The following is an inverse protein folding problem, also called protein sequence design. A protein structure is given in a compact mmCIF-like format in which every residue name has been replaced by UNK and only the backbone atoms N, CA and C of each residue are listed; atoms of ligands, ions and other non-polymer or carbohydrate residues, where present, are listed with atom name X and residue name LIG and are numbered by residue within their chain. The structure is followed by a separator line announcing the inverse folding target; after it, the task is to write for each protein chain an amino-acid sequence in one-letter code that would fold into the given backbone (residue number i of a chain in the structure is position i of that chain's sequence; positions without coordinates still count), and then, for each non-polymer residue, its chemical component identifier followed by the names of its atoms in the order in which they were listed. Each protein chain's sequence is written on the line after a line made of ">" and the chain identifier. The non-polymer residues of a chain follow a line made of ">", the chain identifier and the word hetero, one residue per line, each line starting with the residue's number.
data_IF_059732366027
#
_entry.id   IF_059732366027
#
_cell.length_a   1.000
_cell.length_b   1.000
_cell.length_c   1.000
_cell.angle_alpha   90.00
_cell.angle_beta   90.00
_cell.angle_gamma   90.00
#
_symmetry.space_group_name_H-M   'P 1'
#
loop_
_entity.id
_entity.type
_entity.pdbx_description
1 polymer ?
#
# COMPACT_ATOMS: atom_id res chain seq x y z
N UNK A 1 -4.58 -25.30 -6.90
CA UNK A 1 -4.44 -24.28 -7.58
C UNK A 1 -3.36 -23.64 -7.67
N UNK A 2 -2.45 -23.16 -8.61
CA UNK A 2 -0.70 -22.63 -8.69
C UNK A 2 -1.63 -21.55 -8.24
N UNK A 3 0.11 -21.08 -7.80
CA UNK A 3 -0.15 -20.11 -7.03
C UNK A 3 -0.63 -18.34 -7.72
N UNK A 4 -0.02 -18.92 -9.37
CA UNK A 4 -0.22 -17.93 -10.62
C UNK A 4 -1.49 -17.99 -10.81
N UNK A 5 -2.08 -18.55 -10.62
CA UNK A 5 -3.72 -18.95 -10.95
C UNK A 5 -5.11 -18.20 -10.36
N UNK A 6 -4.20 -17.63 -9.01
CA UNK A 6 -5.22 -16.88 -7.85
C UNK A 6 -5.63 -15.44 -8.26
N UNK A 7 -4.30 -14.99 -10.08
CA UNK A 7 -4.82 -13.59 -10.37
C UNK A 7 -5.76 -13.54 -11.25
N UNK A 8 -6.72 -12.32 -10.99
CA UNK A 8 -7.80 -12.30 -12.17
C UNK A 8 -7.75 -10.85 -12.82
N UNK A 9 -7.48 -10.84 -13.89
CA UNK A 9 -7.57 -9.50 -14.94
C UNK A 9 -8.65 -9.59 -15.62
N UNK A 10 -9.22 -8.38 -15.87
CA UNK A 10 -10.34 -7.63 -16.30
C UNK A 10 -9.94 -6.56 -17.26
N UNK A 11 -10.28 -6.78 -18.35
CA UNK A 11 -9.61 -5.70 -19.62
C UNK A 11 -10.01 -4.19 -19.46
N UNK A 12 -9.37 -3.23 -19.58
CA UNK A 12 -9.86 -2.12 -19.08
C UNK A 12 -10.10 -1.40 -17.57
N UNK A 13 -9.88 -2.56 -16.65
CA UNK A 13 -9.64 -2.42 -15.38
C UNK A 13 -8.45 -2.51 -14.50
N UNK A 14 -7.60 -1.90 -13.27
CA UNK A 14 -6.54 -2.27 -12.86
C UNK A 14 -6.95 -2.84 -12.24
N UNK A 15 -5.99 -3.93 -11.79
CA UNK A 15 -5.72 -4.87 -10.59
C UNK A 15 -4.92 -4.17 -9.77
N UNK A 16 -5.57 -4.51 -7.98
CA UNK A 16 -4.61 -3.83 -6.99
C UNK A 16 -4.17 -5.30 -5.91
N UNK A 17 -2.84 -5.55 -5.67
CA UNK A 17 -2.42 -6.21 -5.09
C UNK A 17 -1.71 -6.05 -4.06
N UNK A 18 -2.52 -6.34 -2.81
CA UNK A 18 -1.54 -5.72 -1.42
C UNK A 18 -0.78 -7.03 -1.36
N UNK A 19 0.57 -6.08 -0.89
CA UNK A 19 1.41 -7.34 0.47
C UNK A 19 1.59 -6.90 1.74
N UNK A 20 1.07 -7.30 2.72
CA UNK A 20 1.30 -6.69 4.18
C UNK A 20 1.37 -8.36 4.85
N UNK A 21 2.20 -8.01 5.56
CA UNK A 21 2.67 -9.15 7.13
C UNK A 21 3.07 -8.31 8.05
N UNK A 22 3.71 -8.76 8.98
CA UNK A 22 4.13 -8.33 10.12
C UNK A 22 5.72 -7.97 9.81
N UNK A 23 6.46 -6.87 10.56
CA UNK A 23 7.50 -6.55 9.69
C UNK A 23 9.41 -7.25 9.80
N UNK A 24 9.43 -7.12 8.66
CA UNK A 24 11.30 -8.27 8.77
C UNK A 24 10.48 -9.37 7.99
N UNK A 25 9.08 -9.95 7.65
CA UNK A 25 8.78 -11.21 7.19
C UNK A 25 8.81 -11.31 5.86
N UNK A 26 9.52 -10.02 4.84
CA UNK A 26 10.22 -10.02 3.74
C UNK A 26 8.64 -9.78 2.06
N UNK A 27 8.20 -9.13 2.59
CA UNK A 27 7.04 -8.25 2.23
C UNK A 27 7.78 -7.60 0.82
N UNK A 28 8.46 -6.74 1.00
CA UNK A 28 9.72 -6.19 -0.37
C UNK A 28 9.93 -7.03 -1.47
N UNK A 29 10.50 -7.67 -0.75
CA UNK A 29 11.26 -8.57 -1.80
C UNK A 29 9.95 -9.75 -2.18
N UNK A 30 8.87 -9.80 -1.80
CA UNK A 30 7.47 -10.72 -2.30
C UNK A 30 7.09 -9.65 -3.33
N UNK A 31 6.73 -8.15 -2.90
CA UNK A 31 6.16 -7.40 -3.50
C UNK A 31 6.59 -7.16 -4.94
N UNK A 32 7.97 -6.77 -4.42
CA UNK A 32 9.09 -6.77 -6.13
C UNK A 32 8.93 -7.55 -6.96
N UNK A 33 8.93 -9.16 -6.09
CA UNK A 33 9.70 -10.47 -7.64
C UNK A 33 7.98 -10.31 -7.97
N UNK A 34 7.01 -9.87 -6.98
CA UNK A 34 5.43 -9.93 -7.78
C UNK A 34 5.81 -8.98 -8.91
N UNK A 35 5.39 -7.77 -8.56
CA UNK A 35 5.62 -6.51 -9.59
C UNK A 35 6.66 -7.29 -11.17
N UNK A 36 7.73 -7.70 -10.79
CA UNK A 36 8.37 -7.84 -11.76
C UNK A 36 7.85 -9.09 -12.54
N UNK A 37 7.26 -9.91 -12.17
CA UNK A 37 6.93 -11.46 -12.52
C UNK A 37 5.60 -11.04 -13.76
N UNK A 38 4.61 -9.73 -12.92
CA UNK A 38 3.54 -9.37 -13.86
C UNK A 38 4.10 -8.30 -15.14
N UNK A 39 4.99 -7.71 -14.71
CA UNK A 39 5.33 -7.55 -15.82
C UNK A 39 6.06 -8.04 -16.51
N UNK A 40 6.25 -8.89 -16.63
CA UNK A 40 7.35 -10.09 -17.16
C UNK A 40 6.31 -10.53 -18.47
N UNK A 41 5.39 -10.93 -17.70
CA UNK A 41 3.91 -11.38 -18.13
C UNK A 41 3.44 -10.22 -19.18
N UNK A 42 4.00 -9.10 -19.65
CA UNK A 42 3.46 -7.73 -20.74
C UNK A 42 2.65 -6.89 -19.84
N UNK A 43 2.03 -7.05 -18.60
CA UNK A 43 1.49 -5.99 -17.39
C UNK A 43 1.87 -5.12 -17.39
N UNK A 44 1.52 -3.78 -17.66
CA UNK A 44 1.80 -2.32 -17.02
C UNK A 44 1.62 -2.50 -15.74
N UNK A 45 3.18 -2.55 -15.01
CA UNK A 45 3.07 -2.54 -13.66
C UNK A 45 3.37 -1.12 -12.92
N UNK A 46 2.84 -1.43 -11.86
CA UNK A 46 3.33 -0.05 -10.67
C UNK A 46 3.35 -1.08 -9.49
N UNK A 47 4.46 -0.58 -9.06
CA UNK A 47 4.96 -1.20 -7.63
C UNK A 47 4.77 0.47 -6.73
N UNK A 48 3.69 0.00 -5.99
CA UNK A 48 4.08 1.44 -4.66
C UNK A 48 4.82 0.60 -3.46
N UNK A 49 5.66 1.49 -2.54
CA UNK A 49 6.42 1.20 -1.28
C UNK A 49 5.44 2.55 -0.70
N UNK A 50 4.90 2.24 0.51
CA UNK A 50 4.03 2.88 1.44
C UNK A 50 5.33 3.07 2.89
N UNK A 51 6.15 2.03 3.02
CA UNK A 51 7.07 1.94 4.16
C UNK A 51 8.37 3.09 3.94
N UNK A 52 8.02 3.65 4.90
CA UNK A 52 8.84 5.51 4.69
C UNK A 52 10.63 4.81 4.78
N UNK A 53 11.15 3.67 5.06
CA UNK A 53 12.27 3.07 5.44
C UNK A 53 12.95 2.51 4.05
N UNK A 54 12.17 3.02 2.91
CA UNK A 54 13.16 3.19 1.68
C UNK A 54 13.60 1.97 1.01
N UNK A 55 13.06 0.83 1.38
CA UNK A 55 13.22 -0.96 0.85
C UNK A 55 13.13 -1.04 -0.01
N UNK A 56 12.32 -0.26 -0.82
CA UNK A 56 12.15 -1.10 -2.61
C UNK A 56 13.09 -0.61 -3.45
N UNK A 57 13.97 0.88 -3.19
CA UNK A 57 15.26 1.09 -3.62
C UNK A 57 16.21 0.21 -2.82
N UNK A 58 16.72 -0.15 -2.24
CA UNK A 58 17.15 -1.44 -1.97
C UNK A 58 16.80 -3.03 -2.22
N UNK A 59 15.92 -3.10 -2.54
CA UNK A 59 15.26 -4.01 -3.33
C UNK A 59 15.87 -4.56 -5.08
N UNK A 60 15.41 -3.49 -5.55
CA UNK A 60 15.78 -3.29 -6.78
C UNK A 60 16.90 -3.10 -7.00
N UNK A 61 17.80 -2.42 -6.11
CA UNK A 61 18.82 -1.47 -6.35
C UNK A 61 18.87 -0.77 -7.85
N UNK A 62 17.58 0.35 -7.49
CA UNK A 62 17.55 1.55 -8.02
C UNK A 62 17.44 2.40 -7.14
N UNK A 63 17.33 3.65 -7.59
CA UNK A 63 17.01 5.07 -6.41
C UNK A 63 15.75 5.08 -7.28
N UNK A 64 14.48 4.75 -6.12
CA UNK A 64 13.02 5.26 -6.27
C UNK A 64 13.00 6.53 -5.73
N UNK A 65 11.97 7.52 -6.45
CA UNK A 65 11.30 8.72 -5.35
C UNK A 65 10.01 8.35 -5.55
N UNK A 66 9.31 9.97 -5.32
CA UNK A 66 7.73 9.97 -4.92
C UNK A 66 7.28 9.77 -6.36
N UNK A 67 7.82 10.16 -7.29
CA UNK A 67 7.54 9.91 -8.50
C UNK A 67 7.57 8.74 -9.33
N UNK A 68 6.83 8.02 -10.32
CA UNK A 68 6.99 6.73 -10.74
C UNK A 68 8.63 6.70 -11.66
N UNK A 69 9.12 5.98 -11.05
CA UNK A 69 10.48 5.60 -12.14
C UNK A 69 10.20 4.46 -13.07
N UNK A 70 10.39 4.33 -14.12
CA UNK A 70 10.77 2.78 -15.39
C UNK A 70 11.93 2.47 -14.57
N UNK A 71 11.56 0.83 -14.34
CA UNK A 71 12.79 -0.05 -14.23
C UNK A 71 12.81 -0.66 -15.19
N UNK A 72 12.00 -1.28 -16.01
CA UNK A 72 12.10 -1.79 -17.27
C UNK A 72 11.09 -1.54 -17.66
N UNK A 73 10.82 -1.94 -19.46
CA UNK A 73 9.59 -1.76 -20.50
C UNK A 73 8.38 -1.70 -19.38
N UNK A 74 8.10 -2.37 -18.86
CA UNK A 74 6.52 -2.83 -18.21
C UNK A 74 6.32 -2.47 -16.74
N UNK A 75 7.36 -2.40 -16.01
CA UNK A 75 7.61 -2.02 -14.64
C UNK A 75 8.00 -0.82 -14.56
N UNK A 76 7.02 -0.19 -13.33
CA UNK A 76 7.42 0.65 -12.56
C UNK A 76 7.21 1.35 -11.65
N UNK A 77 7.87 1.89 -10.75
CA UNK A 77 8.07 1.66 -9.34
C UNK A 77 7.84 3.36 -8.21
N UNK A 78 7.53 3.44 -7.07
CA UNK A 78 7.27 4.57 -6.62
C UNK A 78 7.53 4.50 -4.77
N UNK A 79 8.09 5.42 -4.22
CA UNK A 79 8.29 5.09 -3.04
C UNK A 79 7.48 6.44 -2.23
N UNK A 80 6.43 6.46 -1.95
CA UNK A 80 5.65 7.37 -1.03
C UNK A 80 6.66 8.39 0.09
N UNK A 81 6.99 9.34 -0.18
CA UNK A 81 7.51 10.02 0.91
C UNK A 81 6.98 11.17 1.28
N UNK A 82 6.09 10.63 2.24
CA UNK A 82 5.17 12.30 3.16
C UNK A 82 5.75 13.63 3.34
N UNK A 83 7.22 13.59 3.76
CA UNK A 83 7.93 14.76 3.56
C UNK A 83 7.80 15.76 2.50
N UNK A 84 8.25 15.04 1.19
CA UNK A 84 8.13 15.52 0.04
C UNK A 84 6.88 15.68 -0.61
N UNK A 85 6.06 15.06 -0.40
CA UNK A 85 4.84 15.53 -0.64
C UNK A 85 4.33 16.42 -0.23
N UNK A 86 4.47 16.97 0.93
CA UNK A 86 4.29 18.03 1.67
C UNK A 86 4.84 19.32 1.33
N UNK A 87 6.17 18.98 0.90
CA UNK A 87 6.72 20.46 0.68
C UNK A 87 6.56 20.58 -0.81
N UNK A 88 5.96 19.95 -1.53
CA UNK A 88 5.37 19.87 -3.12
C UNK A 88 3.95 20.58 -2.73
N UNK A 89 3.51 20.20 -1.62
CA UNK A 89 2.11 21.17 -1.34
C UNK A 89 2.47 22.69 -1.31
N UNK A 90 3.45 22.81 -0.35
CA UNK A 90 3.83 23.98 -0.11
C UNK A 90 4.55 25.10 -0.85
N UNK A 91 5.16 24.26 -2.31
CA UNK A 91 5.32 25.23 -3.01
C UNK A 91 4.60 25.33 -4.11
N UNK A 92 3.94 24.48 -3.90
CA UNK A 92 2.30 25.00 -4.93
C UNK A 92 1.36 26.17 -4.23
N UNK A 93 1.60 25.90 -3.02
CA UNK A 93 0.68 26.90 -2.14
C UNK A 93 1.39 28.67 -2.54
N UNK A 94 2.67 28.14 -2.64
CA UNK A 94 4.24 29.74 -2.54
C UNK A 94 3.56 30.10 -3.95
N UNK A 95 3.41 29.19 -5.23
CA UNK A 95 3.21 29.16 -6.61
C UNK A 95 1.91 30.19 -6.99
N UNK A 96 1.17 29.72 -6.13
CA UNK A 96 -0.31 30.31 -5.79
C UNK A 96 0.12 31.85 -5.07
N UNK A 97 0.29 31.38 -4.52
CA UNK A 97 0.67 33.04 -3.38
C UNK A 97 1.54 34.31 -4.46
N UNK A 98 2.32 33.94 -5.32
CA UNK A 98 3.19 34.20 -6.49
C UNK A 98 2.10 35.25 -7.08
N UNK A 99 1.36 34.39 -7.99
CA UNK A 99 -0.07 35.14 -8.91
C UNK A 99 -1.17 35.43 -8.40
N UNK A 100 -1.42 35.82 -7.21
CA UNK A 100 -2.90 35.97 -6.37
C UNK A 100 -2.73 37.79 -6.17
N UNK A 101 -3.67 38.29 -6.20
CA UNK A 101 -4.58 39.74 -5.69
C UNK A 101 -4.18 39.58 -4.69
N UNK A 102 -4.31 41.11 -4.02
CA UNK A 102 -3.68 41.16 -2.70
C UNK A 102 -4.83 40.47 -1.44
N UNK A 103 -6.27 40.79 -2.24
CA UNK A 103 -7.02 40.04 -1.26
C UNK A 103 -7.43 38.46 -1.14
N UNK A 104 -6.64 38.24 -2.17
CA UNK A 104 -6.38 36.95 -1.68
C UNK A 104 -5.46 36.08 -1.56
N UNK A 105 -4.43 37.02 -0.97
CA UNK A 105 -2.82 36.66 -0.46
C UNK A 105 -3.56 36.20 1.41
N UNK A 106 -4.40 36.72 1.64
CA UNK A 106 -5.37 36.98 3.02
C UNK A 106 -5.29 36.07 3.23
N UNK A 107 -6.48 35.33 2.26
CA UNK A 107 -6.67 33.89 2.54
C UNK A 107 -5.66 32.32 2.25
N UNK A 108 -4.55 32.83 1.54
CA UNK A 108 -3.57 32.00 1.13
C UNK A 108 -2.78 32.05 2.44
N UNK A 109 -2.37 33.02 3.08
CA UNK A 109 -1.70 32.92 4.23
C UNK A 109 -2.06 32.39 5.24
N UNK A 110 -3.61 32.78 5.80
CA UNK A 110 -4.39 31.78 6.55
C UNK A 110 -4.80 30.31 6.03
N UNK A 111 -4.36 29.62 5.43
CA UNK A 111 -4.20 28.66 4.47
C UNK A 111 -2.82 27.84 4.71
N UNK A 112 -1.97 28.41 4.91
CA UNK A 112 -0.49 28.38 4.60
C UNK A 112 0.48 27.78 6.33
N UNK A 113 -0.44 28.62 6.97
CA UNK A 113 -0.42 28.49 8.68
C UNK A 113 -1.28 27.28 8.77
N UNK A 114 -2.75 27.45 8.41
CA UNK A 114 -2.73 26.17 8.49
C UNK A 114 -2.25 24.36 8.35
N UNK A 115 -1.98 24.64 6.97
CA UNK A 115 -1.28 23.60 6.32
C UNK A 115 0.57 23.65 7.73
N UNK A 116 0.77 24.22 7.88
CA UNK A 116 2.27 24.63 8.64
C UNK A 116 1.93 23.97 9.79
N UNK A 117 0.35 23.94 10.75
CA UNK A 117 -0.07 23.62 11.79
C UNK A 117 -0.27 22.61 11.47
N UNK A 118 -0.89 22.06 10.53
CA UNK A 118 -1.61 20.35 10.08
C UNK A 118 -0.61 19.46 9.88
N UNK A 119 0.94 19.95 9.23
CA UNK A 119 2.11 19.44 9.35
C UNK A 119 2.76 18.91 10.52
N UNK A 120 2.69 19.88 11.11
CA UNK A 120 3.29 19.64 12.90
C UNK A 120 2.41 18.75 13.39
N UNK A 121 1.30 18.20 13.00
CA UNK A 121 0.04 17.70 13.18
C UNK A 121 0.58 15.69 13.32
N UNK A 122 0.45 15.17 14.81
CA UNK A 122 0.07 13.70 14.24
C UNK A 122 -1.26 13.23 13.37
N UNK A 123 -0.45 12.46 12.36
CA UNK A 123 -1.19 12.15 10.96
C UNK A 123 -1.04 12.85 9.91
N UNK A 124 -0.42 13.58 10.04
CA UNK A 124 -0.24 14.53 8.18
C UNK A 124 0.82 13.40 7.42
N UNK A 125 1.55 12.84 8.12
CA UNK A 125 1.86 11.70 7.22
C UNK A 125 1.07 11.07 6.33
N UNK A 126 0.45 10.08 7.57
CA UNK A 126 -0.75 9.43 7.04
C UNK A 126 -1.76 10.18 6.08
N UNK A 127 -1.84 11.54 6.35
CA UNK A 127 -3.15 12.02 5.36
C UNK A 127 -2.42 12.12 3.79
N UNK A 128 -0.57 12.68 3.51
CA UNK A 128 -0.36 12.78 2.23
C UNK A 128 0.31 11.48 2.13
N UNK A 129 0.45 10.08 2.72
CA UNK A 129 0.01 9.00 1.58
C UNK A 129 -0.87 8.55 1.73
N UNK A 130 -2.22 9.22 2.07
CA UNK A 130 -3.33 8.43 1.96
C UNK A 130 -3.91 9.27 0.91
N UNK A 131 -3.80 10.48 0.17
CA UNK A 131 -3.61 11.06 -1.13
C UNK A 131 -3.18 10.72 -2.38
N UNK A 132 -1.87 10.12 -2.01
CA UNK A 132 -1.25 9.52 -3.45
C UNK A 132 -2.09 8.33 -3.28
N UNK A 133 -2.41 7.17 -2.60
CA UNK A 133 -3.04 6.25 -2.13
C UNK A 133 -4.32 6.49 -3.21
N UNK A 134 -5.00 7.30 -3.02
CA UNK A 134 -6.20 7.63 -3.34
C UNK A 134 -6.19 7.71 -5.07
N UNK A 135 -4.95 8.92 -5.11
CA UNK A 135 -4.20 9.02 -6.76
C UNK A 135 -4.49 7.70 -7.34
N UNK A 136 -3.81 6.68 -7.30
CA UNK A 136 -3.23 5.78 -7.62
C UNK A 136 -4.37 4.97 -7.44
N UNK A 137 -5.50 4.88 -6.78
CA UNK A 137 -6.79 3.73 -6.50
C UNK A 137 -7.64 4.06 -7.44
N UNK A 138 -7.75 5.14 -8.08
CA UNK A 138 -8.44 5.63 -9.07
C UNK A 138 -7.99 6.09 -10.34
N UNK A 139 -6.27 5.77 -10.72
CA UNK A 139 -6.40 5.70 -11.78
C UNK A 139 -6.25 4.96 -12.45
N UNK A 140 -6.74 4.57 -14.31
CA UNK A 140 -6.55 3.77 -14.94
C UNK A 140 -4.98 3.68 -15.89
N UNK A 141 -4.10 4.11 -15.33
CA UNK A 141 -3.02 4.13 -16.18
C UNK A 141 -2.22 2.86 -16.02
N UNK A 142 -2.79 1.83 -14.98
CA UNK A 142 -1.49 0.55 -15.19
C UNK A 142 -2.20 -0.80 -15.32
N UNK A 143 -2.06 -1.70 -15.41
CA UNK A 143 -2.80 -3.08 -15.64
C UNK A 143 -2.83 -3.46 -14.63
N UNK A 144 -2.19 -3.18 -13.68
CA UNK A 144 -1.38 -3.60 -12.22
C UNK A 144 -1.39 -3.21 -11.75
N UNK A 145 -1.58 -2.60 -10.20
CA UNK A 145 -0.65 -1.92 -9.16
C UNK A 145 -0.21 -3.02 -7.99
N UNK A 146 0.79 -2.81 -7.59
CA UNK A 146 1.27 -3.61 -6.41
C UNK A 146 1.49 -3.19 -5.08
N UNK A 147 1.30 -2.89 -4.10
CA UNK A 147 1.39 -2.38 -3.16
C UNK A 147 2.09 -2.74 -1.50
N UNK A 148 3.93 -2.39 -1.64
CA UNK A 148 4.19 -2.74 -0.78
C UNK A 148 3.84 -1.94 0.41
N UNK A 149 3.37 -3.10 1.30
CA UNK A 149 2.71 -2.18 2.93
C UNK A 149 4.03 -1.91 3.90
N UNK A 150 3.65 -0.87 4.44
CA UNK A 150 4.31 -0.97 5.99
C UNK A 150 3.87 -2.08 6.69
N UNK A 151 4.47 -2.34 7.95
CA UNK A 151 3.92 -3.14 9.05
C UNK A 151 2.53 -3.60 9.35
N UNK A 152 1.79 -3.96 9.31
CA UNK A 152 0.21 -4.53 9.18
C UNK A 152 -0.65 -3.41 10.12
N UNK A 153 0.24 -2.30 11.14
CA UNK A 153 -0.94 -1.58 11.69
C UNK A 153 -0.61 -0.87 11.28
N UNK A 154 -0.14 -0.02 10.21
CA UNK A 154 0.10 0.97 9.17
C UNK A 154 -0.67 0.68 8.33
N UNK A 155 -0.76 -0.77 7.50
CA UNK A 155 -1.65 -0.98 6.81
C UNK A 155 -3.26 -0.83 6.76
N UNK A 156 -3.61 -1.57 7.56
CA UNK A 156 -4.77 -1.28 8.41
C UNK A 156 -5.23 0.26 8.43
N UNK A 157 -4.49 0.83 9.00
CA UNK A 157 -4.71 2.45 8.98
C UNK A 157 -5.04 2.66 7.66
N UNK A 158 -4.08 2.60 7.00
CA UNK A 158 -4.10 3.35 5.39
C UNK A 158 -5.57 2.68 4.85
N UNK A 159 -6.01 1.92 4.71
CA UNK A 159 -7.10 0.58 4.30
C UNK A 159 -8.61 0.78 4.75
N UNK A 160 -8.47 1.47 6.00
CA UNK A 160 -9.34 1.93 6.78
C UNK A 160 -9.71 3.24 7.09
N UNK A 161 -8.48 4.34 6.68
CA UNK A 161 -8.99 5.62 6.54
C UNK A 161 -10.12 6.55 5.81
N UNK A 162 -10.20 5.64 4.46
CA UNK A 162 -12.06 5.78 3.53
C UNK A 162 -12.86 5.92 4.79
N UNK A 163 -13.08 4.77 4.85
CA UNK A 163 -14.05 4.81 6.03
C UNK A 163 -14.17 6.39 7.48
N UNK A 164 -12.89 6.53 8.15
CA UNK A 164 -12.91 7.03 8.93
C UNK A 164 -12.60 8.30 8.32
N UNK A 165 -12.15 8.40 7.11
CA UNK A 165 -11.86 10.35 5.71
C UNK A 165 -13.65 10.44 5.52
N UNK A 166 -14.58 9.10 5.33
CA UNK A 166 -15.86 9.38 4.76
C UNK A 166 -16.63 10.44 6.09
N UNK A 167 -16.70 9.61 7.03
CA UNK A 167 -17.03 9.90 8.68
C UNK A 167 -16.62 11.53 8.61
N UNK A 168 -15.39 12.43 8.70
CA UNK A 168 -14.77 13.42 8.68
C UNK A 168 -15.29 14.25 7.84
N UNK A 169 -15.45 13.96 6.50
CA UNK A 169 -15.59 14.81 5.35
C UNK A 169 -17.36 14.77 5.51
N UNK A 170 -18.17 14.12 5.98
CA UNK A 170 -19.85 14.18 6.32
C UNK A 170 -19.72 14.98 7.67
N UNK A 171 -19.09 14.94 8.38
CA UNK A 171 -18.96 15.76 9.57
C UNK A 171 -18.55 17.31 9.40
N UNK A 172 -17.68 17.59 8.22
CA UNK A 172 -17.40 18.62 7.65
C UNK A 172 -18.24 19.38 7.18
N UNK A 173 -18.92 18.86 5.70
CA UNK A 173 -20.23 19.18 5.16
C UNK A 173 -21.26 19.99 6.02
N UNK A 174 -21.47 18.82 7.07
CA UNK A 174 -22.75 19.10 7.82
C UNK A 174 -22.53 20.41 9.15
N UNK A 175 -20.98 20.40 9.16
CA UNK A 175 -20.64 22.21 10.10
C UNK A 175 -20.89 22.91 9.43
N UNK A 176 -20.26 22.85 7.69
CA UNK A 176 -20.16 24.08 7.02
C UNK A 176 -21.18 24.41 6.58
N UNK A 177 -22.47 23.23 6.44
CA UNK A 177 -24.17 23.52 5.81
C UNK A 177 -24.54 24.25 7.22
N UNK A 178 -24.50 23.78 8.46
CA UNK A 178 -24.73 24.27 9.49
C UNK A 178 -24.47 26.40 9.82
N UNK A 179 -23.35 26.17 8.99
CA UNK A 179 -22.42 27.73 9.79
C UNK A 179 -22.92 28.11 8.02
N UNK A 180 -23.48 27.55 7.38
CA UNK A 180 -23.53 28.06 5.91
C UNK A 180 -25.30 29.29 6.19
N UNK A 181 -26.02 28.46 7.26
CA UNK A 181 -27.02 28.94 7.69
C UNK A 181 -26.95 30.15 8.49
N UNK A 182 -26.25 29.97 9.35
CA UNK A 182 -25.83 31.14 10.31
C UNK A 182 -25.09 32.32 9.90
N UNK A 183 -24.30 32.20 8.48
CA UNK A 183 -23.67 33.32 8.07
C UNK A 183 -24.55 34.36 7.03
N UNK A 184 -25.82 33.56 6.68
CA UNK A 184 -26.85 34.39 5.60
C UNK A 184 -27.66 35.06 6.81
N UNK A 185 -27.53 35.14 8.25
CA UNK A 185 -27.66 36.59 9.29
C UNK A 185 -26.54 37.16 9.60
N UNK A 186 -25.44 36.47 9.19
CA UNK A 186 -23.92 37.59 9.50
C UNK A 186 -23.67 38.45 8.47
N UNK A 187 -23.85 37.55 7.26
CA UNK A 187 -23.75 38.21 5.52
C UNK A 187 -24.29 40.17 5.52
N UNK A 188 -25.40 40.04 6.49
CA UNK A 188 -26.07 41.60 7.00
C UNK A 188 -24.92 42.33 7.81
N UNK A 189 -23.85 41.64 8.30
CA UNK A 189 -23.00 42.51 9.31
C UNK A 189 -21.78 42.45 8.95
N UNK A 190 -20.96 41.81 8.17
CA UNK A 190 -19.58 41.99 7.25
C UNK A 190 -19.55 41.62 5.66
N UNK A 191 -19.76 42.89 5.32
CA UNK A 191 -19.86 42.93 3.01
C UNK A 191 -18.81 41.70 3.08
N UNK A 192 -17.49 41.35 3.29
CA UNK A 192 -16.58 41.10 2.50
C UNK A 192 -16.09 39.41 2.88
N UNK A 193 -17.78 38.65 2.84
CA UNK A 193 -17.04 36.83 2.49
C UNK A 193 -17.94 36.61 1.34
N UNK A 194 -17.38 36.38 0.43
CA UNK A 194 -17.29 36.17 -1.35
C UNK A 194 -17.76 34.81 -1.22
N UNK A 195 -19.42 34.61 -1.92
CA UNK A 195 -19.64 33.35 -2.41
C UNK A 195 -19.53 32.76 -3.18
N UNK A 196 -18.19 33.26 -3.92
CA UNK A 196 -17.22 32.28 -4.94
C UNK A 196 -16.17 31.10 -4.17
N UNK A 197 -15.81 31.79 -2.94
CA UNK A 197 -15.13 30.53 -2.16
C UNK A 197 -15.57 28.92 -1.53
N UNK A 198 -16.81 29.72 -1.28
CA UNK A 198 -17.89 28.63 -0.71
C UNK A 198 -18.31 27.56 -1.77
N UNK A 199 -18.43 28.05 -3.09
CA UNK A 199 -18.43 27.17 -4.20
C UNK A 199 -17.32 26.09 -4.42
N UNK A 200 -16.19 26.89 -4.73
CA UNK A 200 -15.12 25.94 -5.09
C UNK A 200 -14.63 25.05 -3.91
N UNK A 201 -14.46 25.14 -2.17
CA UNK A 201 -14.15 24.34 -1.59
C UNK A 201 -15.56 23.30 -1.39
N UNK A 202 -16.62 23.56 -1.36
CA UNK A 202 -17.72 22.29 -1.99
C UNK A 202 -17.38 21.53 -2.81
N UNK A 203 -17.20 21.99 -4.07
CA UNK A 203 -16.68 20.82 -5.25
C UNK A 203 -15.33 20.15 -4.75
N UNK A 204 -14.52 20.60 -4.52
CA UNK A 204 -13.06 20.10 -4.07
C UNK A 204 -13.73 18.89 -2.75
N UNK A 205 -14.60 19.18 -1.60
CA UNK A 205 -14.92 18.36 -0.48
C UNK A 205 -15.92 17.17 -1.59
N UNK A 206 -16.49 17.66 -2.35
CA UNK A 206 -17.23 16.82 -3.12
C UNK A 206 -16.93 15.52 -4.12
N UNK A 207 -15.47 16.38 -4.44
CA UNK A 207 -14.36 15.47 -5.70
C UNK A 207 -13.90 14.35 -4.86
N UNK A 208 -13.10 14.81 -3.65
CA UNK A 208 -12.98 13.92 -2.55
C UNK A 208 -13.79 12.88 -2.02
N UNK A 209 -14.33 13.29 -1.42
CA UNK A 209 -15.84 12.13 -1.06
C UNK A 209 -15.94 11.28 -2.40
N UNK A 210 -16.07 11.85 -3.48
CA UNK A 210 -16.03 10.85 -4.40
C UNK A 210 -15.24 9.73 -4.86
N UNK A 211 -13.91 10.24 -4.78
CA UNK A 211 -12.88 9.86 -4.64
C UNK A 211 -12.53 8.65 -3.35
N UNK A 212 -12.87 9.00 -2.95
CA UNK A 212 -13.02 7.94 -1.47
C UNK A 212 -14.15 7.06 -1.49
N UNK A 213 -15.18 7.06 -1.94
CA UNK A 213 -16.12 6.34 -2.05
C UNK A 213 -15.82 5.18 -3.49
N UNK A 214 -15.11 5.63 -4.64
CA UNK A 214 -14.70 4.92 -5.93
C UNK A 214 -13.57 4.04 -5.16
N UNK A 215 -12.54 4.51 -4.63
CA UNK A 215 -11.51 3.91 -3.31
C UNK A 215 -12.00 2.30 -2.82
N UNK A 216 -12.67 2.80 -1.95
CA UNK A 216 -14.20 2.16 -1.18
C UNK A 216 -14.82 0.65 -2.10
N UNK A 217 -14.96 1.39 -2.71
CA UNK A 217 -15.40 0.32 -4.04
C UNK A 217 -14.48 -0.78 -4.67
N UNK A 218 -13.71 -0.18 -5.20
CA UNK A 218 -12.37 -1.04 -5.57
C UNK A 218 -11.71 -1.98 -4.41
N UNK A 219 -11.42 -1.24 -2.99
CA UNK A 219 -10.70 -2.12 -2.29
C UNK A 219 -12.00 -3.42 -1.97
N UNK A 220 -13.29 -3.50 -1.90
CA UNK A 220 -13.98 -4.25 -1.79
C UNK A 220 -14.66 -5.10 -2.74
N UNK A 221 -13.97 -4.82 -3.86
CA UNK A 221 -14.58 -5.79 -5.54
C UNK A 221 -13.49 -7.18 -5.31
N UNK A 222 -13.49 -8.11 -4.65
CA UNK A 222 -12.62 -9.05 -4.88
C UNK A 222 -12.05 -9.60 -5.93
N UNK A 223 -12.83 -9.05 -7.30
CA UNK A 223 -12.04 -9.24 -8.72
C UNK A 223 -11.31 -8.17 -9.40
N UNK A 224 -11.18 -7.00 -7.82
CA UNK A 224 -10.12 -6.24 -8.74
C UNK A 224 -9.31 -6.31 -7.87
N UNK A 225 -9.47 -6.38 -5.87
CA UNK A 225 -8.46 -6.24 -4.86
C UNK A 225 -7.86 -7.42 -4.72
N UNK A 226 -6.54 -7.62 -4.33
CA UNK A 226 -6.54 -9.20 -3.53
C UNK A 226 -5.76 -8.33 -2.35
N UNK A 227 -5.50 -9.40 -1.31
CA UNK A 227 -4.76 -9.12 -0.11
C UNK A 227 -3.48 -10.12 -0.19
N UNK A 228 -2.49 -10.39 -0.19
CA UNK A 228 -1.37 -11.41 0.26
C UNK A 228 -0.46 -11.16 1.10
N UNK A 229 -0.85 -11.94 2.25
CA UNK A 229 -0.05 -11.67 3.78
C UNK A 229 1.25 -12.82 3.26
N UNK A 230 2.44 -12.31 3.78
CA UNK A 230 3.29 -12.82 4.41
C UNK A 230 3.20 -13.07 5.28
N UNK A 231 3.85 -14.33 5.39
CA UNK A 231 4.10 -15.14 7.05
C UNK A 231 5.54 -15.43 6.98
N UNK A 232 6.06 -15.63 8.26
CA UNK A 232 7.24 -16.51 8.57
C UNK A 232 6.75 -17.54 9.31
N UNK A 233 7.27 -18.90 9.77
CA UNK A 233 7.24 -19.83 10.30
C UNK A 233 6.94 -19.70 11.75
N UNK A 234 7.26 -18.24 12.78
CA UNK A 234 6.92 -17.98 14.09
C UNK A 234 5.78 -17.70 14.73
N UNK A 235 5.48 -18.09 15.68
CA UNK A 235 3.96 -18.01 16.49
C UNK A 235 3.60 -16.53 16.73
N UNK A 236 4.16 -16.18 16.44
CA UNK A 236 4.16 -14.38 16.76
C UNK A 236 3.40 -13.71 15.79
N UNK A 237 4.75 -14.16 14.21
CA UNK A 237 4.06 -13.89 12.34
C UNK A 237 2.53 -14.73 12.36
N UNK A 238 2.31 -15.48 12.77
CA UNK A 238 1.22 -16.82 12.70
C UNK A 238 -0.15 -15.65 13.15
N UNK A 239 -0.13 -15.57 14.70
CA UNK A 239 -1.22 -14.88 15.35
C UNK A 239 -1.40 -13.78 14.71
N UNK A 240 -0.15 -12.69 14.25
CA UNK A 240 -0.41 -11.34 14.30
C UNK A 240 -0.81 -11.59 12.50
N UNK A 241 -0.53 -12.27 11.92
CA UNK A 241 -1.20 -12.30 10.74
C UNK A 241 -2.98 -13.32 10.66
N UNK A 242 -3.68 -13.61 11.25
CA UNK A 242 -4.49 -14.15 11.89
C UNK A 242 -5.27 -12.78 12.36
N UNK A 243 -5.43 -11.86 13.17
CA UNK A 243 -5.67 -11.00 13.73
C UNK A 243 -6.01 -9.42 12.54
N UNK A 244 -4.94 -9.44 11.51
CA UNK A 244 -4.89 -8.59 10.15
C UNK A 244 -5.82 -8.90 9.47
N UNK A 245 -6.09 -10.40 9.19
CA UNK A 245 -6.89 -11.06 8.23
C UNK A 245 -8.08 -10.64 9.15
N UNK A 246 -8.72 -10.88 10.13
CA UNK A 246 -9.99 -10.84 10.65
C UNK A 246 -10.15 -9.56 10.51
N UNK A 247 -8.87 -8.22 10.76
CA UNK A 247 -9.13 -6.92 10.38
C UNK A 247 -9.97 -6.57 9.15
N UNK A 248 -8.96 -7.02 8.27
CA UNK A 248 -9.47 -7.14 6.29
C UNK A 248 -10.90 -7.36 6.03
N UNK A 249 -11.21 -8.40 6.72
CA UNK A 249 -12.87 -9.14 6.71
C UNK A 249 -13.65 -8.26 7.32
N UNK A 250 -13.11 -6.93 8.36
CA UNK A 250 -13.78 -6.58 8.18
C UNK A 250 -14.56 -4.87 7.70
N UNK A 251 -13.32 -4.82 6.50
CA UNK A 251 -13.94 -4.07 5.49
C UNK A 251 -13.87 -4.10 4.38
N UNK A 252 -14.62 -6.12 4.31
CA UNK A 252 -14.73 -6.83 3.02
C UNK A 252 -13.28 -6.61 2.59
N UNK A 253 -12.04 -6.43 2.49
CA UNK A 253 -10.98 -6.81 1.84
C UNK A 253 -10.81 -7.73 1.88
N UNK A 254 -10.13 -8.71 0.59
CA UNK A 254 -10.28 -10.35 0.63
C UNK A 254 -8.87 -10.60 0.81
N UNK A 255 -8.26 -11.39 1.46
CA UNK A 255 -6.86 -12.64 1.41
C UNK A 255 -7.48 -13.55 0.98
N UNK A 256 -6.53 -13.61 -0.15
CA UNK A 256 -6.63 -14.80 -1.11
C UNK A 256 -5.63 -16.07 -1.06
N UNK A 257 -4.43 -15.55 -0.41
CA UNK A 257 -3.37 -16.16 -0.49
C UNK A 257 -2.36 -15.91 1.03
N UNK A 258 -1.58 -16.72 1.60
CA UNK A 258 -0.78 -16.92 2.75
C UNK A 258 0.66 -17.14 2.08
N UNK A 259 1.71 -16.24 1.50
CA UNK A 259 2.96 -16.52 1.75
C UNK A 259 4.26 -17.12 2.95
N UNK A 260 4.31 -18.26 3.24
CA UNK A 260 5.08 -18.61 4.27
C UNK A 260 6.52 -18.52 4.12
N UNK A 261 7.37 -17.76 3.79
CA UNK A 261 8.70 -17.25 3.90
C UNK A 261 9.48 -17.57 4.86
N UNK A 262 10.49 -17.63 4.17
CA UNK A 262 11.94 -17.84 5.26
C UNK A 262 11.63 -19.56 5.75
N UNK A 263 11.66 -20.09 4.94
CA UNK A 263 11.05 -22.06 5.35
C UNK A 263 12.18 -22.11 5.06
N UNK A 264 12.93 -22.84 6.64
CA UNK A 264 14.09 -23.30 6.85
C UNK A 264 14.45 -24.71 6.29
N UNK A 265 15.25 -25.09 5.62
CA UNK A 265 15.85 -26.29 4.88
C UNK A 265 16.39 -27.16 5.48
N UNK A 266 15.63 -28.92 5.67
CA UNK A 266 16.36 -29.99 6.65
C UNK A 266 17.76 -29.40 5.89
N UNK A 267 18.72 -29.24 7.34
CA UNK A 267 20.27 -29.51 7.28
C UNK A 267 20.30 -30.73 8.72
N UNK A 268 20.30 -31.89 7.94
CA UNK A 268 20.43 -32.66 9.21
C UNK A 268 22.01 -33.22 9.67
N UNK A 269 23.31 -32.31 8.91
CA UNK A 269 24.66 -32.40 9.78
C UNK A 269 24.82 -31.33 10.64
N UNK A 270 23.65 -30.76 10.96
CA UNK A 270 23.60 -29.49 11.86
C UNK A 270 22.44 -29.74 12.88
N UNK A 271 22.49 -29.95 14.35
CA UNK A 271 21.47 -30.28 15.30
C UNK A 271 20.80 -28.86 15.58
N UNK A 272 21.73 -27.64 15.09
CA UNK A 272 20.59 -26.56 15.80
C UNK A 272 19.82 -26.46 14.45
N UNK A 273 20.45 -26.37 12.98
CA UNK A 273 19.16 -25.99 12.18
C UNK A 273 18.32 -26.83 11.84
N UNK A 274 18.28 -28.65 12.34
CA UNK A 274 17.79 -29.56 12.33
C UNK A 274 16.59 -29.50 13.30
N UNK A 275 16.81 -29.11 14.82
CA UNK A 275 15.80 -28.43 15.44
C UNK A 275 15.01 -27.29 15.60
N UNK A 276 15.53 -26.44 14.60
CA UNK A 276 15.41 -25.12 14.44
C UNK A 276 14.20 -26.07 12.98
N UNK A 277 14.49 -26.16 12.03
CA UNK A 277 13.79 -27.19 10.80
C UNK A 277 12.22 -27.72 11.46
N UNK A 278 12.58 -28.71 12.54
CA UNK A 278 11.64 -29.56 12.92
C UNK A 278 10.40 -28.68 13.86
N UNK A 279 10.82 -27.52 14.24
CA UNK A 279 9.64 -26.32 15.32
C UNK A 279 9.36 -25.77 14.15
N UNK A 280 10.05 -25.64 13.18
CA UNK A 280 8.83 -24.61 11.64
C UNK A 280 8.01 -25.89 11.30
N UNK A 281 7.92 -27.25 10.94
CA UNK A 281 7.19 -27.84 10.62
C UNK A 281 5.71 -28.08 11.46
N UNK A 282 6.36 -27.65 12.97
CA UNK A 282 5.21 -27.84 13.64
C UNK A 282 4.11 -26.11 13.30
N UNK A 283 4.62 -25.31 12.98
CA UNK A 283 4.64 -24.08 13.13
C UNK A 283 3.35 -24.12 11.21
N UNK A 284 4.74 -24.68 10.84
CA UNK A 284 3.77 -25.14 9.10
C UNK A 284 2.49 -25.88 9.08
N UNK A 285 1.71 -27.07 9.73
CA UNK A 285 0.92 -27.56 10.26
C UNK A 285 0.06 -26.48 10.81
N UNK A 286 0.30 -25.64 11.91
CA UNK A 286 -0.88 -24.74 12.15
C UNK A 286 -1.16 -23.48 11.38
N UNK A 287 0.06 -23.28 10.33
CA UNK A 287 -0.22 -22.34 9.20
C UNK A 287 -1.66 -23.20 8.26
N UNK A 288 -1.11 -24.54 7.76
CA UNK A 288 -2.60 -25.16 7.09
C UNK A 288 -3.80 -25.04 7.74
N UNK A 289 -3.20 -25.35 9.12
CA UNK A 289 -4.84 -25.32 9.97
C UNK A 289 -5.78 -24.15 10.18
N UNK A 290 -4.89 -22.83 10.18
CA UNK A 290 -5.45 -21.51 10.33
C UNK A 290 -6.12 -20.81 9.34
N UNK A 291 -5.00 -21.16 7.67
CA UNK A 291 -5.55 -20.56 6.73
C UNK A 291 -5.93 -21.47 5.62
N UNK A 292 -6.59 -22.71 6.08
CA UNK A 292 -6.99 -23.50 5.28
C UNK A 292 -8.03 -23.02 3.95
N UNK A 293 -8.46 -21.97 4.32
CA UNK A 293 -9.15 -21.24 2.70
C UNK A 293 -8.25 -20.35 1.66
N UNK A 294 -7.37 -19.84 2.38
CA UNK A 294 -6.41 -19.86 1.64
C UNK A 294 -5.52 -20.62 0.46
N UNK A 295 -4.58 -20.00 -0.54
CA UNK A 295 -3.66 -20.29 -1.24
C UNK A 295 -2.55 -20.15 -0.53
N UNK A 296 -1.72 -21.28 0.13
CA UNK A 296 -0.14 -21.48 0.76
C UNK A 296 0.60 -21.56 -0.18
N UNK A 297 1.33 -20.25 -0.25
CA UNK A 297 3.16 -20.56 -0.85
C UNK A 297 4.23 -20.99 0.04
N UNK A 298 4.90 -21.68 -0.05
CA UNK A 298 6.14 -21.40 0.31
C UNK A 298 7.50 -21.05 -0.41
N UNK A 299 8.18 -19.89 0.40
CA UNK A 299 9.66 -19.68 0.25
C UNK A 299 10.77 -20.15 1.18
N UNK A 300 11.59 -20.81 0.44
CA UNK A 300 13.02 -21.31 1.63
C UNK A 300 13.55 -20.20 2.05
N UNK A 301 14.23 -20.25 2.95
CA UNK A 301 15.36 -19.17 3.55
C UNK A 301 16.37 -19.25 2.73
N UNK A 302 16.33 -18.60 2.12
CA UNK A 302 18.21 -17.57 1.11
C UNK A 302 19.16 -17.50 2.20
N UNK A 303 20.58 -17.79 1.84
CA UNK A 303 21.09 -17.78 2.19
C UNK A 303 21.94 -16.17 2.35
N UNK A 304 21.75 -15.48 1.74
CA UNK A 304 21.69 -14.10 1.48
C UNK A 304 20.59 -13.28 1.18
N UNK A 305 20.50 -12.17 1.41
CA UNK A 305 19.64 -11.16 1.21
C UNK A 305 18.83 -11.32 -0.08
N UNK A 306 17.70 -11.48 -0.86
CA UNK A 306 17.57 -11.36 -2.00
C UNK A 306 16.60 -10.09 -2.31
N UNK A 307 17.50 -9.45 -3.23
CA UNK A 307 17.68 -8.32 -3.78
C UNK A 307 18.57 -7.88 -4.89
N UNK A 308 18.26 -7.10 -5.82
CA UNK A 308 18.62 -6.90 -7.47
C UNK A 308 17.76 -7.86 -7.84
N UNK A 309 17.69 -8.04 -9.77
CA UNK A 309 17.08 -8.60 -10.84
C UNK A 309 17.14 -10.02 -10.27
N UNK A 310 18.15 -10.08 -10.58
CA UNK A 310 18.65 -11.60 -10.97
C UNK A 310 17.80 -12.64 -9.73
N UNK A 311 18.09 -12.12 -7.85
CA UNK A 311 17.80 -12.78 -6.86
C UNK A 311 16.25 -12.73 -6.89
N UNK A 312 15.56 -11.61 -7.03
CA UNK A 312 14.17 -11.87 -7.47
C UNK A 312 13.67 -12.37 -8.66
N UNK A 313 14.02 -12.83 -9.73
CA UNK A 313 14.17 -13.76 -10.62
C UNK A 313 13.64 -14.84 -10.23
N UNK A 314 14.96 -15.72 -8.97
CA UNK A 314 14.63 -16.49 -8.44
C UNK A 314 13.12 -17.16 -7.60
N UNK A 315 12.93 -15.68 -6.92
CA UNK A 315 12.04 -15.98 -5.94
C UNK A 315 10.67 -15.96 -6.96
N UNK A 316 10.43 -15.28 -7.87
CA UNK A 316 9.66 -15.28 -8.89
C UNK A 316 9.71 -16.81 -9.97
N UNK A 317 10.89 -17.62 -9.81
CA UNK A 317 10.51 -18.70 -10.49
C UNK A 317 9.65 -20.01 -8.83
N UNK A 318 10.17 -19.62 -8.01
CA UNK A 318 9.59 -20.29 -7.13
C UNK A 318 8.20 -19.98 -6.78
N UNK A 319 7.87 -18.57 -6.72
CA UNK A 319 6.17 -18.62 -6.30
C UNK A 319 5.21 -18.58 -7.37
N UNK A 320 5.89 -18.26 -8.66
CA UNK A 320 4.55 -18.50 -10.08
C UNK A 320 5.13 -19.76 -10.83
N UNK A 321 6.31 -20.10 -11.30
CA UNK A 321 6.31 -21.01 -12.12
C UNK A 321 6.82 -22.49 -11.43
N UNK A 322 6.56 -22.45 -10.38
CA UNK A 322 6.33 -23.95 -9.55
C UNK A 322 7.53 -25.17 -9.95
N UNK A 323 9.20 -24.39 -9.78
CA UNK A 323 9.80 -24.88 -9.99
C UNK A 323 10.02 -25.93 -8.65
N UNK A 324 10.43 -26.90 -8.30
CA UNK A 324 10.22 -27.88 -7.63
C UNK A 324 10.90 -26.74 -5.69
N UNK A 325 10.62 -26.80 -4.81
CA UNK A 325 11.71 -26.59 -3.37
C UNK A 325 12.64 -27.50 -3.62
N UNK A 326 12.80 -28.66 -3.82
CA UNK A 326 13.73 -29.76 -4.10
C UNK A 326 14.93 -28.96 -4.95
N UNK A 327 14.43 -28.61 -6.35
CA UNK A 327 15.71 -28.61 -7.01
C UNK A 327 16.39 -27.17 -6.32
N UNK A 328 15.58 -25.97 -6.21
CA UNK A 328 15.93 -24.26 -5.77
C UNK A 328 16.67 -24.85 -4.49
N UNK A 329 16.21 -25.74 -3.07
CA UNK A 329 16.90 -26.15 -2.15
C UNK A 329 18.30 -26.61 -2.30
N UNK A 330 18.44 -27.24 -3.17
CA UNK A 330 20.06 -27.51 -3.54
C UNK A 330 20.47 -26.66 -3.83
N UNK A 331 20.20 -25.68 -5.18
CA UNK A 331 20.89 -24.42 -5.34
C UNK A 331 20.87 -23.13 -4.27
N UNK A 332 19.89 -22.80 -3.29
CA UNK A 332 20.09 -22.48 -2.59
C UNK A 332 21.31 -22.63 -0.96
N UNK A 333 21.41 -24.04 -0.87
CA UNK A 333 22.65 -24.80 -0.22
C UNK A 333 24.09 -24.47 -1.03
N UNK A 334 24.00 -24.27 -2.04
CA UNK A 334 25.68 -24.80 -2.81
C UNK A 334 25.54 -22.86 -3.07
N UNK A 335 25.05 -22.15 -3.04
CA UNK A 335 25.18 -20.77 -3.23
C UNK A 335 25.37 -20.16 -1.87
#
# INVERSE_FOLDING_TARGET
>A
MAFKDIFKFKQGQTTFIFVGGKGGVGKTSISSATALWLANQGKKTLIVSTDPAHSLSDSLEVTIGHYPVQINENLFAVEIDPDKAMEEKQRALESKKSMASADQLMGLDFLGEQLDLASASPGADEAAAFEVFLSVMTSNEYDVVVFDTAPTGHTLRLLSFPEVMDSWVGKLMKAKAALGNATNALKNIIPFMDADEDIQTRQELEETKKQIDEAKAVLSDPDRTTFKMVVIPEEMSIYESERAIEALNKYNITTDSIIVNQVMPDISDCDFCHSRYMLQQKRLALIDQKFSNQVVAEVPLFKDEVKGQEKLLKLVEILYEGKDNDEVQQNVIQL
#
